data_IF_986444672114
#
_entry.id   IF_986444672114
#
_cell.length_a   1.000
_cell.length_b   1.000
_cell.length_c   1.000
_cell.angle_alpha   90.00
_cell.angle_beta   90.00
_cell.angle_gamma   90.00
#
_symmetry.space_group_name_H-M   'P 1'
#
loop_
_entity.id
_entity.type
_entity.pdbx_description
1 polymer ?
#
# COMPACT_ATOMS: atom_id res chain seq x y z
N UNK A 1 -5.50 10.26 5.86
CA UNK A 1 -4.64 9.16 6.37
C UNK A 1 -3.46 9.64 5.51
N UNK A 2 -2.35 10.04 5.92
CA UNK A 2 -1.42 10.62 4.79
C UNK A 2 -0.87 9.27 4.29
N UNK A 3 -1.03 9.76 2.80
CA UNK A 3 -0.03 8.87 2.07
C UNK A 3 -1.41 7.89 1.05
N UNK A 4 -2.82 8.10 1.85
CA UNK A 4 -3.68 7.45 1.81
C UNK A 4 -4.58 7.33 0.09
N UNK A 5 -4.45 8.61 -0.73
CA UNK A 5 -4.29 8.81 -1.65
C UNK A 5 -3.71 8.14 -2.83
N UNK A 6 -1.93 7.43 -2.45
CA UNK A 6 -1.14 6.71 -3.05
C UNK A 6 -1.63 5.42 -3.19
N UNK A 7 -2.60 4.80 -2.52
CA UNK A 7 -2.78 3.55 -2.14
C UNK A 7 -3.75 3.17 -4.30
N UNK A 8 -3.45 2.04 -4.20
CA UNK A 8 -4.09 1.43 -5.93
C UNK A 8 -3.17 2.32 -6.69
N UNK A 9 -1.66 3.10 -6.96
CA UNK A 9 -1.69 4.19 -7.71
C UNK A 9 -0.14 3.33 -8.22
N UNK A 10 0.51 3.29 -9.43
CA UNK A 10 1.52 2.95 -10.25
C UNK A 10 2.31 3.83 -9.98
N UNK A 11 3.84 2.78 -9.24
CA UNK A 11 5.33 3.23 -9.07
C UNK A 11 5.66 4.84 -9.21
N UNK A 12 5.52 4.33 -11.10
CA UNK A 12 5.78 5.84 -11.59
C UNK A 12 5.15 7.24 -11.82
N UNK A 13 3.57 6.93 -11.14
CA UNK A 13 2.85 7.93 -11.14
C UNK A 13 3.05 8.43 -9.76
N UNK A 14 3.74 7.35 -8.84
CA UNK A 14 3.68 8.56 -7.30
C UNK A 14 5.46 8.48 -7.32
N UNK A 15 6.36 8.51 -8.36
CA UNK A 15 7.44 9.14 -7.77
C UNK A 15 7.08 10.57 -9.04
N UNK A 16 6.44 10.68 -10.05
CA UNK A 16 6.22 11.91 -10.77
C UNK A 16 5.90 13.13 -9.06
N UNK A 17 4.76 12.59 -8.70
CA UNK A 17 3.83 12.95 -7.69
C UNK A 17 4.93 13.65 -6.94
N UNK A 18 5.43 12.37 -6.04
CA UNK A 18 6.42 13.10 -4.47
C UNK A 18 7.48 12.90 -4.98
N UNK A 19 8.19 13.12 -6.14
CA UNK A 19 9.30 13.16 -6.39
C UNK A 19 10.39 11.80 -6.00
N UNK A 20 11.96 11.85 -5.56
CA UNK A 20 12.57 10.31 -5.48
C UNK A 20 12.35 10.23 -4.06
N UNK A 21 12.40 9.11 -3.61
CA UNK A 21 12.03 8.77 -1.86
C UNK A 21 13.12 8.63 -1.04
N UNK A 22 13.39 8.51 -0.06
CA UNK A 22 14.23 8.23 0.71
C UNK A 22 15.62 6.81 0.52
N UNK A 23 14.73 6.27 0.16
CA UNK A 23 15.16 4.95 0.48
C UNK A 23 14.18 3.95 -0.50
N UNK A 24 14.55 3.03 -1.58
CA UNK A 24 13.51 1.88 -2.07
C UNK A 24 14.12 0.46 -1.84
N UNK A 25 13.33 -0.14 -0.90
CA UNK A 25 13.89 -1.61 -0.22
C UNK A 25 13.50 -2.58 -1.38
N UNK A 26 14.67 -3.34 -1.40
CA UNK A 26 14.04 -4.34 -2.49
C UNK A 26 13.49 -5.72 -1.88
N UNK A 27 12.59 -6.35 -1.66
CA UNK A 27 12.23 -7.70 -1.24
C UNK A 27 13.17 -8.68 -1.37
N UNK A 28 13.24 -8.60 -2.89
CA UNK A 28 13.97 -9.71 -3.46
C UNK A 28 15.12 -10.41 -2.72
N UNK A 29 15.24 -11.99 -2.90
CA UNK A 29 16.59 -12.84 -2.26
C UNK A 29 17.64 -11.64 -2.98
N UNK A 30 18.80 -11.73 -2.33
CA UNK A 30 20.40 -11.38 -2.95
C UNK A 30 20.86 -11.88 -4.35
N UNK A 31 20.47 -13.05 -4.36
CA UNK A 31 20.30 -14.07 -5.43
C UNK A 31 19.61 -13.79 -6.86
N UNK A 32 18.59 -12.59 -6.78
CA UNK A 32 17.55 -12.29 -7.83
C UNK A 32 18.55 -11.62 -9.10
N UNK A 33 18.77 -11.82 -10.10
CA UNK A 33 18.92 -10.96 -11.09
C UNK A 33 17.79 -9.71 -10.78
N UNK A 34 18.67 -8.74 -10.86
CA UNK A 34 18.28 -6.86 -10.40
C UNK A 34 18.66 -6.51 -11.51
N UNK A 35 17.39 -5.90 -12.29
CA UNK A 35 17.67 -4.78 -13.37
C UNK A 35 18.47 -2.98 -13.13
N UNK A 36 19.38 -2.07 -13.80
CA UNK A 36 19.49 -1.15 -13.65
C UNK A 36 17.97 -0.38 -14.74
N UNK A 37 17.53 0.40 -13.73
CA UNK A 37 16.78 1.58 -14.15
C UNK A 37 16.82 2.75 -13.73
N UNK A 38 16.19 3.76 -14.56
CA UNK A 38 16.87 5.08 -14.28
C UNK A 38 15.30 6.10 -14.18
N UNK A 39 15.66 6.61 -13.40
CA UNK A 39 14.54 7.94 -12.71
C UNK A 39 14.91 9.37 -12.80
N UNK A 40 14.53 10.09 -13.47
CA UNK A 40 15.13 11.19 -13.73
C UNK A 40 17.10 11.44 -13.52
N UNK A 41 17.54 10.88 -13.98
CA UNK A 41 18.79 10.30 -13.96
C UNK A 41 19.96 9.98 -12.98
N UNK A 42 18.45 9.49 -11.84
CA UNK A 42 19.35 8.25 -11.06
C UNK A 42 19.00 7.05 -11.44
N UNK A 43 20.34 6.51 -11.08
CA UNK A 43 20.09 4.56 -11.72
C UNK A 43 20.22 4.14 -10.33
N UNK A 44 18.93 2.80 -10.07
CA UNK A 44 18.75 1.97 -9.80
C UNK A 44 19.01 0.70 -10.09
N UNK A 45 19.05 0.20 -8.82
CA UNK A 45 19.54 -2.08 -9.14
C UNK A 45 18.35 -2.39 -8.53
N UNK A 46 17.34 -2.66 -9.17
CA UNK A 46 15.97 -3.16 -8.88
C UNK A 46 15.43 -4.35 -9.61
N UNK A 47 14.93 -5.31 -8.55
CA UNK A 47 13.88 -6.48 -9.41
C UNK A 47 12.87 -6.34 -9.55
N UNK A 48 12.21 -7.23 -10.27
CA UNK A 48 10.15 -6.89 -10.37
C UNK A 48 9.47 -7.78 -9.26
N UNK A 49 10.49 -7.62 -8.11
CA UNK A 49 9.42 -8.43 -6.33
C UNK A 49 8.39 -7.32 -6.07
N UNK A 50 8.92 -7.24 -4.75
CA UNK A 50 8.07 -6.08 -4.30
C UNK A 50 8.97 -5.33 -3.28
N UNK A 51 8.45 -3.94 -3.71
CA UNK A 51 9.34 -3.23 -2.99
C UNK A 51 8.73 -2.22 -1.70
N UNK A 52 9.13 -1.93 -0.47
CA UNK A 52 8.86 -0.56 0.33
C UNK A 52 9.84 0.32 -0.16
N UNK A 53 9.08 1.50 -0.62
CA UNK A 53 9.05 2.40 -1.16
C UNK A 53 8.72 3.96 -0.19
N UNK A 54 9.98 4.46 0.85
CA UNK A 54 10.07 4.79 1.84
C UNK A 54 10.43 6.17 1.86
N UNK A 55 9.34 7.52 2.37
CA UNK A 55 9.77 8.46 2.48
C UNK A 55 10.28 9.12 3.42
N UNK A 56 10.96 9.79 3.84
CA UNK A 56 11.33 10.42 5.48
C UNK A 56 12.42 11.65 4.93
N UNK A 57 12.36 12.55 6.17
CA UNK A 57 13.03 14.07 6.04
C UNK A 57 14.45 13.48 6.50
N UNK A 58 14.76 12.31 7.24
CA UNK A 58 16.00 12.13 7.76
C UNK A 58 16.18 11.16 7.09
N UNK A 59 17.59 10.85 6.57
CA UNK A 59 18.15 9.47 5.78
C UNK A 59 18.44 7.93 6.68
N UNK A 60 16.96 7.80 6.37
CA UNK A 60 17.03 6.79 7.56
C UNK A 60 17.78 5.38 7.14
N UNK A 61 18.92 5.32 7.97
CA UNK A 61 19.80 4.11 7.38
C UNK A 61 18.85 2.42 7.53
N UNK A 62 17.98 2.10 7.03
CA UNK A 62 16.67 1.34 6.33
C UNK A 62 17.64 -0.01 6.35
N UNK A 63 18.13 -1.11 7.34
CA UNK A 63 18.40 -1.87 7.09
C UNK A 63 18.53 -3.27 6.01
N UNK A 64 18.62 -2.31 4.91
CA UNK A 64 18.40 -2.61 3.32
C UNK A 64 19.46 -3.32 2.55
N UNK A 65 20.18 -4.52 2.76
CA UNK A 65 21.12 -5.00 1.81
C UNK A 65 20.99 -5.30 0.54
N UNK A 66 19.99 -5.25 0.30
CA UNK A 66 19.27 -4.94 -0.79
C UNK A 66 18.10 -3.53 -0.99
N UNK A 67 18.79 -2.67 -2.40
CA UNK A 67 17.53 -1.86 -2.73
C UNK A 67 18.40 -0.86 -3.53
N UNK A 68 17.63 0.78 -3.51
CA UNK A 68 18.48 1.74 -3.75
C UNK A 68 18.28 2.81 -2.57
N UNK A 69 19.49 3.42 -2.04
CA UNK A 69 19.48 4.93 -1.12
C UNK A 69 19.29 5.66 -2.32
N UNK A 70 18.90 6.88 -1.66
CA UNK A 70 18.95 8.51 -2.31
C UNK A 70 20.25 8.61 -2.49
N UNK A 71 21.04 9.11 -3.23
CA UNK A 71 22.39 10.27 -2.49
C UNK A 71 22.22 11.46 -2.48
N UNK A 72 20.92 12.02 -2.61
CA UNK A 72 20.69 13.22 -2.65
C UNK A 72 19.55 13.78 -1.11
N UNK A 73 19.08 14.68 -0.94
CA UNK A 73 17.87 14.62 0.22
C UNK A 73 16.82 14.39 -0.52
N UNK A 74 16.23 13.35 -0.14
CA UNK A 74 14.90 12.99 -0.68
C UNK A 74 13.96 13.90 -1.00
N UNK A 75 12.87 13.87 -2.14
CA UNK A 75 12.48 14.71 -2.39
C UNK A 75 11.24 14.43 -1.72
N UNK A 76 10.15 15.04 -0.80
CA UNK A 76 9.26 14.05 0.80
C UNK A 76 7.58 15.13 0.25
N UNK A 77 7.42 15.70 -1.10
CA UNK A 77 6.05 16.49 -1.32
C UNK A 77 4.83 15.70 -0.89
N UNK A 78 5.27 14.41 -0.98
CA UNK A 78 3.94 13.56 0.12
C UNK A 78 3.76 13.00 1.03
N UNK A 79 5.09 13.41 1.64
CA UNK A 79 5.31 13.55 3.35
C UNK A 79 4.66 14.52 4.21
N UNK A 80 3.11 14.30 4.56
CA UNK A 80 2.59 15.28 5.81
C UNK A 80 3.25 15.51 7.01
N UNK A 81 2.85 16.78 7.06
CA UNK A 81 3.96 17.40 8.29
C UNK A 81 3.96 16.35 9.79
N UNK A 82 2.79 15.74 9.88
CA UNK A 82 2.24 15.10 11.21
C UNK A 82 3.36 13.75 11.27
N UNK A 83 3.63 13.27 9.92
CA UNK A 83 4.41 12.12 9.82
C UNK A 83 5.94 12.22 9.89
N UNK A 84 6.20 11.75 10.58
CA UNK A 84 8.21 11.44 10.51
C UNK A 84 8.25 10.42 9.21
N UNK A 85 7.68 9.42 8.57
CA UNK A 85 8.25 8.77 7.47
C UNK A 85 6.66 7.92 6.95
N UNK A 86 6.49 7.86 5.87
CA UNK A 86 5.80 6.60 4.53
C UNK A 86 6.62 5.78 4.10
N UNK A 87 6.29 4.79 3.94
CA UNK A 87 6.53 3.47 3.88
C UNK A 87 5.46 3.31 2.73
N UNK A 88 5.93 3.04 1.01
CA UNK A 88 4.93 2.70 0.44
C UNK A 88 4.95 0.91 0.03
N UNK A 89 3.87 0.19 -0.11
CA UNK A 89 4.24 -1.00 -0.17
C UNK A 89 3.43 -1.55 -1.52
N UNK A 90 4.95 -1.54 -2.55
CA UNK A 90 4.62 -1.86 -3.95
C UNK A 90 4.68 -3.18 -4.30
N UNK A 91 3.44 -3.88 -5.20
CA UNK A 91 3.66 -5.04 -5.91
C UNK A 91 4.33 -5.28 -6.76
N UNK A 92 5.11 -6.10 -7.43
CA UNK A 92 5.14 -5.84 -9.37
C UNK A 92 4.59 -7.04 -9.71
N UNK A 93 4.69 -7.24 -11.21
CA UNK A 93 3.87 -7.71 -12.06
C UNK A 93 2.21 -7.41 -12.25
N UNK A 94 2.48 -6.06 -12.04
CA UNK A 94 0.77 -5.10 -12.12
C UNK A 94 0.70 -4.86 -13.37
N UNK A 95 -0.29 -5.65 -13.74
CA UNK A 95 -0.18 -5.82 -15.43
C UNK A 95 -1.75 -4.89 -15.24
N UNK A 96 -1.91 -4.51 -16.90
CA UNK A 96 -3.10 -3.77 -17.00
C UNK A 96 -4.25 -4.73 -18.12
N UNK A 97 -5.23 -5.15 -17.21
CA UNK A 97 -6.36 -5.86 -18.47
C UNK A 97 -6.93 -4.73 -18.90
N UNK A 98 -6.91 -5.35 -20.20
CA UNK A 98 -7.55 -4.76 -21.27
C UNK A 98 -8.82 -5.78 -21.80
N UNK A 99 -10.11 -5.30 -21.67
CA UNK A 99 -11.55 -5.75 -22.17
C UNK A 99 -11.56 -5.25 -23.74
N UNK A 100 -11.60 -5.50 -24.61
CA UNK A 100 -11.95 -4.93 -26.31
C UNK A 100 -13.33 -6.07 -26.43
N UNK A 101 -14.04 -5.32 -26.93
CA UNK A 101 -15.12 -6.25 -27.82
C UNK A 101 -14.59 -6.81 -29.32
N UNK A 102 -15.07 -8.12 -29.81
CA UNK A 102 -14.60 -9.08 -30.53
C UNK A 102 -15.40 -8.01 -31.79
N UNK A 103 -14.32 -8.20 -32.60
CA UNK A 103 -14.71 -8.08 -34.54
C UNK A 103 -15.75 -8.12 -35.16
N UNK A 104 -16.51 -9.75 -34.48
CA UNK A 104 -17.52 -9.75 -35.34
C UNK A 104 -18.63 -9.92 -34.10
N UNK A 105 -18.57 -9.01 -33.43
CA UNK A 105 -19.36 -8.36 -32.24
C UNK A 105 -19.97 -9.76 -31.08
N UNK A 106 -19.13 -10.95 -31.24
CA UNK A 106 -19.52 -11.78 -30.37
C UNK A 106 -18.76 -12.13 -29.15
N UNK A 107 -18.78 -11.14 -28.57
CA UNK A 107 -17.90 -11.44 -27.38
C UNK A 107 -16.97 -10.25 -26.85
N UNK A 108 -16.06 -10.66 -25.96
CA UNK A 108 -14.89 -9.42 -25.61
C UNK A 108 -13.76 -10.83 -25.62
N UNK A 109 -12.67 -9.86 -26.24
CA UNK A 109 -11.50 -10.64 -26.05
C UNK A 109 -10.83 -9.42 -24.42
N UNK A 110 -10.09 -10.45 -23.72
CA UNK A 110 -9.37 -9.82 -22.43
C UNK A 110 -8.43 -9.99 -22.53
N UNK A 111 -7.13 -9.46 -22.20
CA UNK A 111 -6.03 -9.46 -22.44
C UNK A 111 -5.25 -8.83 -21.42
N UNK A 112 -4.60 -9.31 -20.86
CA UNK A 112 -3.25 -8.90 -19.51
C UNK A 112 -1.83 -8.54 -20.26
N UNK A 113 -1.50 -7.66 -20.24
CA UNK A 113 -0.25 -7.23 -20.24
C UNK A 113 0.34 -6.35 -19.23
N UNK A 114 2.01 -7.12 -18.99
CA UNK A 114 3.02 -6.46 -17.22
C UNK A 114 3.29 -5.25 -18.16
N UNK A 115 3.84 -4.19 -18.07
CA UNK A 115 4.59 -2.80 -18.77
C UNK A 115 6.04 -3.59 -18.74
N UNK A 116 6.88 -3.08 -19.44
CA UNK A 116 8.48 -3.69 -19.94
C UNK A 116 9.14 -2.34 -18.29
N UNK A 117 8.69 -1.51 -18.13
CA UNK A 117 9.55 -0.59 -17.41
C UNK A 117 8.80 -0.96 -15.57
N UNK A 118 10.14 -1.24 -14.91
CA UNK A 118 9.41 -1.91 -13.69
C UNK A 118 8.58 -1.24 -12.50
N UNK A 119 8.66 0.67 -12.90
CA UNK A 119 8.19 1.42 -12.54
C UNK A 119 6.80 1.21 -12.89
N UNK A 120 6.36 1.19 -13.87
CA UNK A 120 5.01 1.16 -14.45
C UNK A 120 4.42 -0.38 -13.85
N UNK A 121 5.32 -1.57 -13.73
CA UNK A 121 4.50 -2.59 -13.45
C UNK A 121 4.86 -2.75 -12.19
N UNK A 122 4.97 -2.15 -11.17
CA UNK A 122 4.82 -2.19 -9.77
C UNK A 122 3.01 -0.96 -9.42
N UNK A 123 2.25 -1.61 -8.59
CA UNK A 123 1.37 -0.75 -7.70
C UNK A 123 1.17 -1.03 -6.28
N UNK A 124 0.77 -0.03 -5.82
CA UNK A 124 1.03 0.71 -3.96
C UNK A 124 -0.25 -0.16 -3.63
N UNK A 125 -0.43 -1.59 -2.93
CA UNK A 125 -1.01 -2.25 -2.50
C UNK A 125 -1.08 -1.70 -1.36
N UNK A 126 -0.43 -0.93 -0.50
CA UNK A 126 -0.37 -0.88 1.40
C UNK A 126 0.57 0.19 1.33
N UNK A 127 0.46 1.03 2.55
CA UNK A 127 1.14 1.11 3.00
C UNK A 127 1.28 1.78 4.58
N UNK A 128 2.64 2.35 5.49
CA UNK A 128 2.61 2.15 6.69
C UNK A 128 3.28 4.03 6.95
N UNK A 129 2.83 4.94 7.92
CA UNK A 129 2.86 5.60 8.16
C UNK A 129 3.50 6.45 9.75
N UNK A 130 4.44 6.45 10.00
CA UNK A 130 4.66 6.92 11.36
C UNK A 130 4.46 7.67 12.29
N UNK A 131 3.89 8.62 12.78
CA UNK A 131 3.54 9.74 13.44
C UNK A 131 4.45 10.45 13.86
N UNK A 132 4.52 11.81 14.09
CA UNK A 132 5.89 12.47 14.46
C UNK A 132 6.16 12.44 16.07
N UNK A 133 4.83 12.58 16.60
CA UNK A 133 4.95 12.62 17.94
C UNK A 133 3.72 11.51 18.67
N UNK A 134 3.15 10.39 17.98
CA UNK A 134 2.25 9.75 18.34
C UNK A 134 0.79 10.45 18.09
N UNK A 135 -0.09 9.89 18.34
CA UNK A 135 -1.71 10.32 18.24
C UNK A 135 -2.43 9.22 19.32
N UNK A 136 -3.04 9.75 19.93
CA UNK A 136 -3.75 8.79 21.73
C UNK A 136 -5.06 8.42 20.90
N UNK A 137 -5.25 6.67 21.26
CA UNK A 137 -6.26 6.23 20.72
C UNK A 137 -7.38 6.93 20.83
N UNK A 138 -7.78 7.74 21.83
CA UNK A 138 -9.41 8.42 22.23
C UNK A 138 -9.09 10.01 20.73
N UNK A 139 -8.24 10.27 20.54
CA UNK A 139 -8.34 11.06 19.03
C UNK A 139 -8.72 10.10 17.97
N UNK A 140 -8.19 8.85 18.20
CA UNK A 140 -8.52 7.75 16.36
C UNK A 140 -10.00 7.18 17.18
N UNK A 141 -10.40 7.04 18.00
CA UNK A 141 -12.01 6.71 18.63
C UNK A 141 -12.92 7.94 18.48
N UNK A 142 -12.61 9.29 18.57
CA UNK A 142 -13.24 10.06 18.47
C UNK A 142 -13.73 10.63 17.10
N UNK A 143 -12.63 9.94 15.80
CA UNK A 143 -12.84 10.42 14.71
C UNK A 143 -13.20 9.30 13.69
N UNK A 144 -13.03 8.24 14.01
CA UNK A 144 -13.48 7.08 13.78
C UNK A 144 -14.44 6.04 13.85
N UNK A 145 -14.54 6.08 15.41
CA UNK A 145 -15.65 5.22 16.23
C UNK A 145 -14.52 4.55 16.68
N UNK A 146 -15.52 3.23 17.52
CA UNK A 146 -14.78 1.96 17.88
C UNK A 146 -14.16 1.26 16.90
N UNK A 147 -12.83 0.03 17.30
CA UNK A 147 -12.56 -0.57 16.33
C UNK A 147 -13.06 -1.64 15.86
N UNK A 148 -13.27 -2.03 14.71
CA UNK A 148 -13.62 -3.31 14.54
C UNK A 148 -13.02 -4.44 14.71
N UNK A 149 -11.98 -4.58 15.20
CA UNK A 149 -11.24 -6.07 15.69
C UNK A 149 -9.84 -5.23 16.33
N UNK A 150 -9.44 -5.87 17.79
CA UNK A 150 -8.34 -5.57 17.75
C UNK A 150 -7.64 -6.91 18.49
N UNK A 151 -6.26 -6.58 17.76
CA UNK A 151 -5.41 -7.89 17.73
C UNK A 151 -4.31 -7.68 18.53
N UNK A 152 -3.98 -8.97 19.27
CA UNK A 152 -2.77 -8.64 20.21
C UNK A 152 -1.73 -9.01 19.47
N UNK A 153 -0.11 -8.35 19.07
CA UNK A 153 0.66 -8.37 18.78
C UNK A 153 1.87 -8.84 19.91
N UNK A 154 3.02 -9.26 19.15
CA UNK A 154 4.21 -9.17 19.91
C UNK A 154 4.65 -7.56 20.79
N UNK A 155 5.35 -8.36 22.36
CA UNK A 155 5.34 -6.93 22.78
C UNK A 155 4.63 -5.75 23.33
N UNK A 156 3.13 -6.68 23.77
CA UNK A 156 2.56 -5.85 24.03
C UNK A 156 1.76 -5.03 23.21
N UNK A 157 2.27 -4.76 22.11
CA UNK A 157 1.75 -4.24 20.62
C UNK A 157 0.26 -4.99 20.74
N UNK A 158 -0.60 -3.63 20.78
CA UNK A 158 -1.75 -4.04 20.04
C UNK A 158 -2.42 -3.54 18.41
N UNK A 159 -2.46 -4.24 17.52
CA UNK A 159 -3.43 -2.95 16.49
C UNK A 159 -4.98 -2.96 16.41
N UNK A 160 -5.48 -1.88 16.26
CA UNK A 160 -6.87 -1.19 16.39
C UNK A 160 -7.31 -1.84 15.13
N UNK A 161 -8.01 -2.26 14.59
CA UNK A 161 -8.27 -2.16 13.06
C UNK A 161 -9.75 -2.29 12.48
N UNK A 162 -9.64 -1.10 11.71
CA UNK A 162 -10.73 -0.85 10.93
C UNK A 162 -11.23 -1.17 9.53
N UNK A 163 -12.02 -1.37 9.16
CA UNK A 163 -12.55 -1.88 8.01
C UNK A 163 -13.38 -0.95 7.23
N UNK A 164 -12.69 -0.56 6.28
CA UNK A 164 -12.62 0.38 5.26
C UNK A 164 -13.91 -0.22 3.85
N UNK A 165 -14.79 0.02 3.74
CA UNK A 165 -15.82 -1.18 2.62
C UNK A 165 -16.41 0.51 1.53
N UNK A 166 -15.90 0.06 0.05
CA UNK A 166 -16.97 1.03 -0.86
C UNK A 166 -17.99 0.10 -1.33
N UNK A 167 -19.01 0.54 -1.35
CA UNK A 167 -19.89 -0.35 -1.79
C UNK A 167 -20.30 0.16 -3.53
N UNK A 168 -21.12 -0.59 -4.56
CA UNK A 168 -22.00 -0.08 -5.39
C UNK A 168 -22.99 -0.65 -5.74
N UNK A 169 -24.17 0.06 -4.67
CA UNK A 169 -25.61 -0.11 -4.76
C UNK A 169 -25.56 -1.25 -3.79
N UNK A 170 -25.08 -1.43 -2.65
CA UNK A 170 -24.90 -1.74 -1.30
C UNK A 170 -24.11 -3.28 -1.74
N UNK A 171 -23.53 -3.48 -3.28
CA UNK A 171 -22.48 -4.56 -3.62
C UNK A 171 -21.33 -3.93 -3.00
N UNK A 172 -20.20 -4.47 -2.13
CA UNK A 172 -19.10 -4.63 -1.90
C UNK A 172 -18.21 -4.54 -2.51
N UNK A 173 -17.40 -3.70 -3.37
CA UNK A 173 -16.58 -3.19 -4.49
C UNK A 173 -14.85 -3.25 -4.00
N UNK A 174 -14.44 -2.93 -2.42
CA UNK A 174 -13.40 -3.27 -2.62
C UNK A 174 -13.22 -2.96 -1.07
N UNK A 175 -12.37 -3.31 -0.49
CA UNK A 175 -11.88 -3.42 1.29
C UNK A 175 -10.13 -2.76 1.53
N UNK A 176 -10.31 -2.43 2.73
CA UNK A 176 -9.47 -1.75 3.22
C UNK A 176 -9.48 -2.28 4.58
N UNK A 177 -7.82 -2.66 5.04
CA UNK A 177 -7.41 -2.61 6.77
C UNK A 177 -6.85 -1.69 7.13
N UNK A 178 -7.66 -0.65 8.16
CA UNK A 178 -6.47 0.28 8.38
C UNK A 178 -6.39 -0.23 9.85
N UNK A 179 -4.66 -0.27 9.94
CA UNK A 179 -4.23 -0.95 11.34
C UNK A 179 -4.02 0.52 12.01
N UNK A 180 -4.41 0.51 13.41
CA UNK A 180 -3.29 1.54 14.24
C UNK A 180 -2.63 0.77 15.38
N UNK A 181 -1.56 0.87 15.24
CA UNK A 181 -0.68 -0.08 16.58
C UNK A 181 -0.50 0.79 17.58
N UNK A 182 -0.65 -0.18 18.79
CA UNK A 182 -1.24 0.76 20.11
C UNK A 182 0.03 0.17 20.91
N UNK A 183 0.74 0.69 21.85
CA UNK A 183 1.33 0.00 22.84
C UNK A 183 0.96 0.28 23.81
N UNK A 184 0.28 -0.69 24.34
CA UNK A 184 -0.53 -1.35 25.51
C UNK A 184 -0.75 -0.25 26.35
N UNK A 185 0.40 0.15 27.31
CA UNK A 185 0.62 0.62 28.44
C UNK A 185 0.63 1.77 28.23
N UNK A 186 0.75 2.97 26.67
CA UNK A 186 0.74 4.33 26.94
C UNK A 186 -0.59 4.38 25.83
N UNK A 187 -1.87 3.95 25.40
CA UNK A 187 -2.55 4.34 25.05
C UNK A 187 -2.44 5.14 23.43
N UNK A 188 -1.08 5.11 23.48
CA UNK A 188 -0.70 6.35 22.07
C UNK A 188 -0.54 5.36 20.88
N UNK A 189 -0.92 5.71 19.67
CA UNK A 189 -0.55 5.10 18.65
C UNK A 189 0.85 5.68 17.58
N UNK A 190 1.74 5.08 17.83
CA UNK A 190 2.59 5.48 16.94
C UNK A 190 2.87 5.51 15.47
N UNK A 191 1.64 4.51 15.19
CA UNK A 191 2.01 3.99 13.68
C UNK A 191 0.69 3.42 12.80
N UNK A 192 0.82 3.89 11.69
CA UNK A 192 -1.02 3.50 11.03
C UNK A 192 -0.20 2.43 9.58
N UNK A 193 -1.20 2.18 9.21
CA UNK A 193 -0.96 0.94 8.07
C UNK A 193 -2.17 0.43 7.61
N UNK A 194 -2.20 0.82 6.06
CA UNK A 194 -3.50 0.81 5.66
C UNK A 194 -3.07 -0.50 4.31
N UNK A 195 -4.03 -1.66 4.58
CA UNK A 195 -3.47 -2.93 3.98
C UNK A 195 -4.78 -2.80 2.51
N UNK A 196 -4.41 -2.95 1.34
CA UNK A 196 -5.91 -2.99 0.33
C UNK A 196 -5.41 -4.58 -0.38
N UNK A 197 -7.17 -5.12 -0.89
CA UNK A 197 -7.02 -6.69 -1.48
C UNK A 197 -5.67 -6.97 -2.20
N UNK A 198 -4.36 -6.15 -2.47
CA UNK A 198 -2.98 -6.56 -2.59
C UNK A 198 -2.74 -7.79 -1.55
N UNK A 199 -3.12 -7.95 -0.28
CA UNK A 199 -3.33 -8.76 0.60
C UNK A 199 -4.36 -9.61 1.13
N UNK A 200 -3.51 -11.33 1.24
CA UNK A 200 -4.42 -12.19 1.13
C UNK A 200 -5.95 -11.82 1.92
N UNK A 201 -5.52 -11.84 3.39
CA UNK A 201 -6.76 -11.35 4.31
C UNK A 201 -7.92 -10.10 4.26
N UNK A 202 -7.17 -9.47 2.91
CA UNK A 202 -8.05 -7.93 2.75
C UNK A 202 -9.04 -8.82 1.42
N UNK A 203 -8.33 -9.31 0.59
CA UNK A 203 -8.93 -10.06 -0.55
C UNK A 203 -9.92 -11.03 0.07
N UNK A 204 -9.98 -11.87 0.87
CA UNK A 204 -10.29 -13.14 1.76
C UNK A 204 -11.63 -12.13 2.53
N UNK A 205 -11.38 -11.14 3.06
CA UNK A 205 -12.82 -10.05 4.01
C UNK A 205 -13.68 -9.91 2.74
N UNK A 206 -13.23 -9.57 1.62
CA UNK A 206 -14.09 -8.70 0.74
C UNK A 206 -14.59 -9.67 -0.26
N UNK A 207 -13.80 -11.12 -0.14
CA UNK A 207 -14.94 -12.14 -0.82
C UNK A 207 -16.23 -12.58 -0.05
N UNK A 208 -15.72 -12.90 1.45
CA UNK A 208 -16.99 -13.05 2.27
C UNK A 208 -17.50 -11.80 2.20
N UNK A 209 -18.27 -10.72 2.48
CA UNK A 209 -18.85 -9.90 2.10
C UNK A 209 -19.28 -9.60 0.90
N UNK A 210 -18.68 -10.12 -0.32
CA UNK A 210 -19.62 -10.39 -1.48
C UNK A 210 -20.29 -11.56 -1.83
N UNK A 211 -19.74 -12.77 -1.10
CA UNK A 211 -20.93 -13.80 -0.98
C UNK A 211 -22.01 -13.43 -0.16
N UNK A 212 -22.09 -13.26 1.03
CA UNK A 212 -22.98 -12.42 1.92
C UNK A 212 -23.95 -11.75 0.84
N UNK A 213 -23.44 -10.44 0.69
CA UNK A 213 -24.60 -9.79 -0.16
C UNK A 213 -25.18 -10.44 -1.51
N UNK A 214 -24.25 -11.18 -2.57
CA UNK A 214 -25.31 -12.09 -2.96
C UNK A 214 -26.35 -13.02 -2.39
N UNK A 215 -26.13 -13.67 -1.69
CA UNK A 215 -27.23 -14.16 -0.69
C UNK A 215 -28.20 -13.73 -0.31
N UNK A 216 -27.76 -12.24 0.11
CA UNK A 216 -29.07 -11.75 0.71
C UNK A 216 -29.89 -10.95 -0.10
N UNK A 217 -28.96 -10.41 -1.64
CA UNK A 217 -29.68 -9.31 -2.48
C UNK A 217 -29.95 -10.42 -3.81
N UNK A 218 -29.49 -11.65 -4.56
CA UNK A 218 -29.62 -12.17 -5.69
C UNK A 218 -29.92 -12.97 -5.95
N UNK A 219 -29.58 -13.97 -4.52
CA UNK A 219 -30.32 -15.34 -4.70
C UNK A 219 -31.44 -15.29 -3.77
N UNK A 220 -32.28 -14.59 -3.16
CA UNK A 220 -33.74 -14.21 -2.85
C UNK A 220 -34.55 -13.89 -3.80
#
# INVERSE_FOLDING_TARGET
LAGAALLDVRVDAVLNECGLPSVIADTADVSLHRQVVRWEGAEMELSPMQWEIVYSRQRDTADHSNGWVNPGAGNVTCLSSDVSSLALHAKGDAGILSVKKRADNKGYLTSYQVPDSLYAAHQVIGLTGNWNQGTPVSRIQARYGNPDEILDKEDGIKLYRYWVVVKQKQMPISAQAVDFEVKGTQKICSKFTIQTKGYEFVQERLDALQRQWEKDYVLD
#
